data_IF_446193477820
#
_entry.id   IF_446193477820
#
_cell.length_a   1.000
_cell.length_b   1.000
_cell.length_c   1.000
_cell.angle_alpha   90.00
_cell.angle_beta   90.00
_cell.angle_gamma   90.00
#
_symmetry.space_group_name_H-M   'P 1'
#
loop_
_entity.id
_entity.type
_entity.pdbx_description
1 polymer ?
#
# COMPACT_ATOMS: atom_id res chain seq x y z
N UNK A 1 -15.35 -39.65 38.31
CA UNK A 1 -13.72 -39.86 38.48
C UNK A 1 -13.14 -39.29 37.13
N UNK A 2 -12.21 -38.36 37.46
CA UNK A 2 -11.36 -37.44 38.16
C UNK A 2 -10.97 -36.53 38.00
N UNK A 3 -10.94 -35.32 37.56
CA UNK A 3 -10.50 -33.92 37.31
C UNK A 3 -8.65 -34.55 36.85
N UNK A 4 -8.33 -33.73 36.16
CA UNK A 4 -6.78 -32.80 36.28
C UNK A 4 -7.28 -31.30 35.62
N UNK A 5 -6.98 -30.34 35.81
CA UNK A 5 -6.60 -29.16 35.66
C UNK A 5 -4.99 -28.80 35.82
N UNK A 6 -4.64 -28.21 34.96
CA UNK A 6 -2.97 -27.51 35.27
C UNK A 6 -3.56 -26.24 34.33
N UNK A 7 -3.07 -25.09 35.39
CA UNK A 7 -3.26 -23.91 35.44
C UNK A 7 -1.91 -23.94 35.49
N UNK A 8 -0.98 -23.01 34.22
CA UNK A 8 0.18 -22.24 34.58
C UNK A 8 0.09 -20.86 34.28
N UNK A 9 -0.26 -19.87 35.40
CA UNK A 9 -0.28 -18.38 35.69
C UNK A 9 1.51 -17.62 35.37
N UNK A 10 1.98 -17.07 34.53
CA UNK A 10 3.21 -16.05 34.50
C UNK A 10 2.82 -15.35 33.89
N UNK A 11 2.64 -14.56 34.67
CA UNK A 11 2.37 -12.13 34.46
C UNK A 11 3.64 -12.15 34.75
N UNK A 12 4.49 -11.18 33.51
CA UNK A 12 5.17 -10.35 33.94
C UNK A 12 5.04 -9.26 33.34
N UNK A 13 4.99 -7.68 33.49
CA UNK A 13 5.38 -6.55 33.27
C UNK A 13 6.09 -5.80 32.96
N UNK A 14 5.91 -4.83 32.29
CA UNK A 14 6.82 -3.93 32.41
C UNK A 14 7.87 -3.56 31.00
N UNK A 15 8.22 -2.43 30.11
CA UNK A 15 7.76 -0.91 30.50
C UNK A 15 8.03 -0.35 29.11
N UNK A 16 7.10 0.91 29.09
CA UNK A 16 6.91 1.98 28.49
C UNK A 16 8.54 3.24 28.74
N UNK A 17 9.75 3.76 27.99
CA UNK A 17 10.71 4.78 27.89
C UNK A 17 10.04 6.00 27.60
N UNK A 18 9.56 6.79 28.09
CA UNK A 18 9.42 8.07 27.50
C UNK A 18 10.05 9.03 27.68
N UNK A 19 11.60 9.48 27.26
CA UNK A 19 12.10 10.45 27.73
C UNK A 19 12.07 11.77 26.62
N UNK A 20 11.41 12.78 26.75
CA UNK A 20 11.23 13.78 26.34
C UNK A 20 12.02 14.52 27.52
N UNK A 21 13.50 15.12 27.06
CA UNK A 21 14.43 16.13 27.75
C UNK A 21 14.92 16.84 26.86
N UNK A 22 14.03 18.15 27.20
CA UNK A 22 13.99 19.74 26.87
C UNK A 22 15.46 20.31 27.03
N UNK A 23 15.02 21.29 25.61
CA UNK A 23 16.95 22.06 25.14
C UNK A 23 16.98 23.00 26.83
N UNK A 24 17.53 23.46 26.63
CA UNK A 24 18.70 24.39 27.80
C UNK A 24 19.30 25.40 27.10
N UNK A 25 18.92 27.09 26.53
CA UNK A 25 19.51 27.80 25.94
C UNK A 25 20.51 28.21 26.65
N UNK A 26 21.82 28.97 26.52
CA UNK A 26 22.31 29.98 27.31
C UNK A 26 23.91 30.23 26.45
N UNK A 27 23.97 30.44 25.40
CA UNK A 27 23.66 32.15 25.53
C UNK A 27 25.56 32.16 26.18
N UNK A 28 26.46 32.92 25.80
CA UNK A 28 27.45 33.82 25.53
C UNK A 28 28.07 34.28 24.34
N UNK A 29 28.09 35.40 24.01
CA UNK A 29 28.36 36.51 23.07
C UNK A 29 29.76 37.37 23.53
N UNK A 30 30.83 37.17 22.97
CA UNK A 30 31.26 38.93 22.75
C UNK A 30 33.01 38.70 21.95
N UNK A 31 32.94 39.40 21.24
CA UNK A 31 33.86 40.23 20.80
C UNK A 31 34.98 39.64 19.65
N UNK A 32 35.18 39.48 18.78
CA UNK A 32 36.30 40.91 17.89
C UNK A 32 37.27 40.99 18.18
N UNK A 33 38.36 40.51 16.78
CA UNK A 33 39.30 41.61 15.93
C UNK A 33 39.66 41.11 14.70
N UNK A 34 39.74 42.26 14.11
CA UNK A 34 40.13 42.54 12.67
C UNK A 34 41.14 41.74 12.05
N UNK A 35 40.69 40.98 10.23
CA UNK A 35 41.96 40.93 9.48
C UNK A 35 41.24 41.27 8.30
N UNK A 36 41.03 42.13 7.35
CA UNK A 36 40.41 42.19 6.33
C UNK A 36 41.32 41.51 5.26
N UNK A 37 40.89 40.80 4.38
CA UNK A 37 41.67 40.47 2.58
C UNK A 37 40.56 40.90 1.56
N UNK A 38 40.40 41.13 0.58
CA UNK A 38 40.13 41.59 -0.30
C UNK A 38 39.63 40.23 -0.89
N UNK A 39 38.62 39.91 -1.27
CA UNK A 39 38.32 38.71 -2.16
C UNK A 39 37.03 39.50 -3.24
N UNK A 40 37.24 38.70 -4.51
CA UNK A 40 36.47 39.70 -5.83
C UNK A 40 35.33 39.30 -5.57
N UNK A 41 34.05 40.28 -6.13
CA UNK A 41 32.68 40.30 -6.02
C UNK A 41 32.53 38.73 -7.15
N UNK A 42 31.97 37.77 -6.25
CA UNK A 42 31.38 36.64 -7.09
C UNK A 42 29.90 36.75 -6.88
N UNK A 43 29.53 36.43 -8.19
CA UNK A 43 27.75 36.64 -8.47
C UNK A 43 27.05 35.72 -7.14
N UNK A 44 26.74 36.22 -6.37
CA UNK A 44 25.80 35.79 -5.11
C UNK A 44 23.99 35.36 -5.53
N UNK A 45 23.87 35.55 -6.88
CA UNK A 45 22.50 35.77 -7.06
C UNK A 45 21.82 34.16 -7.57
N UNK A 46 23.11 33.12 -8.09
CA UNK A 46 22.64 32.06 -8.68
C UNK A 46 22.35 30.82 -7.83
N UNK A 47 22.83 31.24 -6.40
CA UNK A 47 23.05 29.90 -5.54
C UNK A 47 21.56 30.26 -4.45
N UNK A 48 20.45 31.24 -4.52
CA UNK A 48 19.80 31.91 -4.12
C UNK A 48 18.52 31.57 -4.67
N UNK A 49 18.90 31.11 -5.86
CA UNK A 49 17.41 30.91 -6.45
C UNK A 49 17.21 29.32 -6.55
N UNK A 50 18.12 28.54 -6.11
CA UNK A 50 17.88 27.04 -6.07
C UNK A 50 17.07 26.49 -4.81
N UNK A 51 16.71 27.44 -3.66
CA UNK A 51 15.70 27.13 -2.96
C UNK A 51 14.41 27.95 -2.87
N UNK A 52 13.49 27.10 -3.26
CA UNK A 52 11.93 27.32 -3.31
C UNK A 52 11.47 27.02 -4.65
N UNK A 53 11.34 26.10 -4.85
CA UNK A 53 10.71 24.95 -5.88
C UNK A 53 10.13 23.51 -5.18
N UNK A 54 10.29 23.20 -3.75
CA UNK A 54 9.64 21.90 -3.39
C UNK A 54 8.34 22.01 -3.92
N UNK A 55 8.05 21.54 -5.04
CA UNK A 55 6.63 21.32 -5.42
C UNK A 55 5.79 20.83 -4.43
N UNK A 56 5.34 21.09 -3.79
CA UNK A 56 3.76 20.72 -2.86
C UNK A 56 3.19 19.48 -3.21
N UNK A 57 4.04 18.48 -2.93
CA UNK A 57 3.19 17.08 -3.63
C UNK A 57 1.71 17.00 -3.50
N UNK A 58 1.08 16.88 -4.68
CA UNK A 58 -0.34 16.91 -4.78
C UNK A 58 -0.94 16.49 -3.77
N UNK A 59 -1.46 16.86 -2.25
CA UNK A 59 -2.14 15.96 -0.90
C UNK A 59 -3.34 15.34 -1.45
N UNK A 60 -3.33 13.89 -1.27
CA UNK A 60 -4.36 12.85 -1.62
C UNK A 60 -5.33 13.41 -0.60
N UNK A 61 -6.47 13.83 -1.19
CA UNK A 61 -7.47 13.77 -0.12
C UNK A 61 -8.40 12.47 -0.26
N UNK A 62 -8.36 12.50 0.99
CA UNK A 62 -10.34 11.38 1.05
C UNK A 62 -10.07 10.42 0.98
N UNK A 63 -10.42 9.29 2.17
CA UNK A 63 -10.94 8.39 2.25
C UNK A 63 -10.38 7.25 1.32
N UNK A 64 -9.50 6.09 1.20
CA UNK A 64 -9.02 5.59 0.20
C UNK A 64 -9.72 3.75 0.18
N UNK A 65 -10.78 3.61 0.84
CA UNK A 65 -11.70 2.60 1.33
C UNK A 65 -12.89 3.31 -0.28
N UNK A 66 -13.22 2.12 -0.64
CA UNK A 66 -14.41 1.92 -0.99
C UNK A 66 -14.45 1.60 -2.48
N UNK A 67 -15.35 1.28 -3.25
CA UNK A 67 -15.46 0.84 -4.38
C UNK A 67 -14.77 1.89 -5.95
N UNK A 68 -14.59 1.03 -6.52
CA UNK A 68 -13.17 1.80 -7.68
C UNK A 68 -13.99 0.67 -8.94
N UNK A 69 -14.13 1.85 -10.10
CA UNK A 69 -14.46 1.13 -11.42
C UNK A 69 -13.14 1.12 -12.43
N UNK A 70 -12.92 -0.10 -12.97
CA UNK A 70 -11.99 -0.05 -13.88
C UNK A 70 -12.46 1.09 -15.04
N UNK A 71 -11.38 1.32 -15.70
CA UNK A 71 -11.14 2.63 -16.97
C UNK A 71 -10.89 1.69 -17.86
N UNK A 72 -12.23 1.78 -18.54
CA UNK A 72 -11.64 0.81 -20.47
C UNK A 72 -11.68 2.23 -21.29
N UNK A 73 -10.51 2.93 -22.34
CA UNK A 73 -11.00 3.16 -23.22
C UNK A 73 -10.68 4.93 -22.95
N UNK A 74 -10.00 5.12 -21.24
CA UNK A 74 -10.43 6.47 -20.86
C UNK A 74 -11.62 6.93 -20.21
N UNK A 75 -12.34 5.83 -19.61
CA UNK A 75 -13.56 6.17 -19.25
C UNK A 75 -14.13 5.13 -17.89
N UNK A 76 -14.73 5.14 -16.58
CA UNK A 76 -15.11 4.52 -15.94
C UNK A 76 -16.23 3.67 -16.54
N UNK A 77 -15.83 2.38 -16.52
CA UNK A 77 -16.92 1.21 -16.89
C UNK A 77 -18.41 1.35 -15.98
N UNK A 78 -19.55 1.34 -16.77
CA UNK A 78 -20.99 1.67 -16.14
C UNK A 78 -21.17 0.53 -14.93
N UNK A 79 -21.12 -1.02 -16.11
CA UNK A 79 -21.14 -2.08 -15.09
C UNK A 79 -19.70 -2.79 -14.19
N UNK A 80 -20.05 -3.71 -12.97
CA UNK A 80 -19.39 -4.08 -12.31
C UNK A 80 -19.18 -5.82 -12.42
N UNK A 81 -19.04 -6.22 -13.78
CA UNK A 81 -18.94 -7.25 -14.39
C UNK A 81 -17.61 -7.85 -14.41
N UNK A 82 -17.03 -7.93 -12.84
CA UNK A 82 -15.62 -7.87 -12.82
C UNK A 82 -14.74 -6.90 -13.44
N UNK A 83 -15.35 -5.53 -13.71
CA UNK A 83 -14.71 -4.32 -13.59
C UNK A 83 -14.73 -3.12 -12.51
N UNK A 84 -14.73 -3.75 -11.16
CA UNK A 84 -15.41 -3.29 -9.70
C UNK A 84 -14.31 -3.74 -9.07
N UNK A 85 -13.63 -3.26 -7.86
CA UNK A 85 -12.99 -3.83 -7.02
C UNK A 85 -13.49 -3.13 -5.58
N UNK A 86 -13.36 -3.68 -4.96
CA UNK A 86 -14.16 -2.95 -3.71
C UNK A 86 -12.75 -3.35 -2.68
N UNK A 87 -12.31 -1.93 -1.85
CA UNK A 87 -11.34 -1.34 -1.48
C UNK A 87 -11.79 -1.46 0.07
N UNK A 88 -11.35 -2.33 1.08
CA UNK A 88 -11.44 -1.93 2.24
C UNK A 88 -10.45 -2.82 2.89
N UNK A 89 -9.81 -1.50 3.86
CA UNK A 89 -8.38 -2.10 5.06
C UNK A 89 -9.28 -2.38 6.20
N UNK A 90 -10.41 -2.39 6.75
CA UNK A 90 -11.08 -3.70 7.89
C UNK A 90 -11.64 -4.64 7.34
N UNK A 91 -11.86 -4.79 6.28
CA UNK A 91 -12.70 -6.35 5.99
C UNK A 91 -11.94 -7.21 5.04
N UNK A 92 -11.49 -8.17 4.43
CA UNK A 92 -11.49 -8.82 3.09
C UNK A 92 -12.89 -8.70 1.87
N UNK A 93 -12.59 -8.30 0.84
CA UNK A 93 -13.63 -8.09 -0.24
C UNK A 93 -13.67 -9.04 -1.06
N UNK A 94 -14.38 -9.82 -2.32
CA UNK A 94 -14.29 -10.27 -3.18
C UNK A 94 -13.94 -9.73 -4.13
N UNK A 95 -12.87 -10.35 -4.99
CA UNK A 95 -12.41 -10.01 -6.02
C UNK A 95 -12.60 -10.75 -7.78
N UNK A 96 -13.07 -10.58 -8.80
CA UNK A 96 -13.06 -11.39 -9.60
C UNK A 96 -12.39 -11.38 -10.67
N UNK A 97 -11.46 -12.59 -10.54
CA UNK A 97 -9.78 -12.53 -11.65
C UNK A 97 -9.83 -13.33 -12.49
N UNK A 98 -10.95 -14.35 -12.81
CA UNK A 98 -11.91 -14.36 -14.30
C UNK A 98 -13.03 -14.79 -14.41
N UNK A 99 -13.43 -13.59 -15.40
CA UNK A 99 -15.05 -13.61 -15.52
C UNK A 99 -15.82 -14.49 -15.64
N UNK A 100 -17.15 -14.42 -15.10
CA UNK A 100 -17.86 -15.39 -14.54
C UNK A 100 -17.51 -16.78 -14.32
N UNK A 101 -16.00 -17.26 -14.05
CA UNK A 101 -15.24 -18.26 -13.64
C UNK A 101 -14.91 -18.05 -12.15
N UNK A 102 -13.93 -17.49 -11.74
CA UNK A 102 -12.81 -17.46 -10.53
C UNK A 102 -13.56 -16.03 -9.90
N UNK A 103 -13.34 -16.29 -8.74
CA UNK A 103 -13.65 -15.41 -7.42
C UNK A 103 -12.73 -15.51 -6.57
N UNK A 104 -11.84 -14.86 -5.54
CA UNK A 104 -11.17 -14.55 -4.97
C UNK A 104 -11.84 -13.67 -3.49
N UNK A 105 -11.66 -14.04 -2.14
CA UNK A 105 -11.51 -13.15 -1.24
C UNK A 105 -10.11 -12.50 -1.12
N UNK A 106 -10.10 -11.28 -0.83
CA UNK A 106 -8.91 -10.58 -1.00
C UNK A 106 -8.67 -9.75 0.34
N UNK A 107 -7.38 -9.51 1.38
CA UNK A 107 -7.84 -8.77 2.03
C UNK A 107 -6.76 -7.34 1.52
N UNK A 108 -6.71 -6.07 2.13
CA UNK A 108 -5.87 -4.88 1.41
C UNK A 108 -5.44 -4.28 2.97
N UNK A 109 -3.72 -4.19 2.94
CA UNK A 109 -3.37 -3.52 3.56
C UNK A 109 -2.17 -2.35 3.11
N UNK A 110 -1.94 -1.23 4.11
CA UNK A 110 -1.90 -0.33 3.34
C UNK A 110 -0.09 -0.04 4.03
N UNK A 111 0.34 -0.08 2.89
CA UNK A 111 1.87 -0.14 2.78
C UNK A 111 3.06 1.36 2.86
N UNK A 112 1.97 2.73 2.99
CA UNK A 112 2.37 4.00 2.96
C UNK A 112 1.09 4.74 2.62
N UNK A 113 1.51 5.79 2.86
CA UNK A 113 0.33 7.08 2.64
C UNK A 113 -0.70 6.75 1.61
N UNK A 114 0.01 6.27 0.33
CA UNK A 114 -0.72 6.46 -1.13
C UNK A 114 -0.37 4.95 -1.93
N UNK A 115 -0.26 3.71 -1.09
CA UNK A 115 0.00 2.48 -1.80
C UNK A 115 -0.28 1.49 -0.28
N UNK A 116 -0.88 -0.09 -1.30
CA UNK A 116 -1.49 -1.14 -0.40
C UNK A 116 -1.29 -2.14 -0.88
N UNK A 117 -1.29 -2.73 -0.37
CA UNK A 117 -0.83 -4.59 -1.08
C UNK A 117 -1.89 -4.82 -0.74
N UNK A 118 -2.46 -6.19 -1.82
CA UNK A 118 -3.64 -6.73 -1.65
C UNK A 118 -3.32 -8.31 -1.35
N UNK A 119 -3.72 -9.47 -0.84
CA UNK A 119 -3.44 -10.96 -0.73
C UNK A 119 -4.42 -11.56 -0.60
N UNK A 120 -4.31 -12.88 -1.05
CA UNK A 120 -4.92 -13.80 -1.17
C UNK A 120 -5.32 -14.44 0.13
N UNK A 121 -6.72 -14.73 0.44
CA UNK A 121 -7.40 -15.39 1.71
C UNK A 121 -7.86 -16.63 1.52
N UNK A 122 -8.96 -16.84 0.29
CA UNK A 122 -9.61 -18.01 -0.06
C UNK A 122 -10.03 -17.82 -1.25
N UNK A 123 -10.40 -18.72 -1.77
CA UNK A 123 -11.36 -19.03 -3.15
C UNK A 123 -12.34 -18.64 -2.76
N UNK A 124 -13.39 -18.05 -2.91
CA UNK A 124 -14.91 -17.88 -2.84
C UNK A 124 -16.14 -18.05 -3.78
N UNK A 125 -15.52 -18.38 -5.29
CA UNK A 125 -16.26 -19.14 -6.05
C UNK A 125 -15.55 -19.38 -6.96
N UNK A 126 -15.81 -20.86 -7.49
CA UNK A 126 -15.17 -21.46 -8.70
C UNK A 126 -15.99 -22.34 -9.64
N UNK A 127 -16.22 -21.65 -10.90
CA UNK A 127 -17.40 -22.06 -11.67
C UNK A 127 -16.68 -22.74 -12.92
N UNK A 128 -16.53 -23.96 -13.33
CA UNK A 128 -16.09 -24.38 -14.46
C UNK A 128 -14.65 -23.98 -14.97
N UNK A 129 -13.38 -23.74 -14.19
CA UNK A 129 -12.51 -23.06 -14.70
C UNK A 129 -11.87 -23.80 -15.98
N UNK A 130 -10.72 -23.32 -16.89
CA UNK A 130 -10.01 -23.75 -17.17
C UNK A 130 -9.30 -25.25 -17.32
N UNK A 131 -8.61 -24.55 -15.67
CA UNK A 131 -7.55 -25.47 -15.00
C UNK A 131 -7.93 -25.64 -13.96
N UNK A 132 -7.91 -26.91 -13.05
CA UNK A 132 -7.90 -27.04 -11.37
C UNK A 132 -7.05 -25.78 -10.57
N UNK A 133 -7.31 -25.58 -10.22
CA UNK A 133 -6.72 -24.23 -8.84
C UNK A 133 -5.92 -25.03 -7.68
N UNK A 134 -4.51 -24.74 -7.46
CA UNK A 134 -4.13 -25.42 -6.49
C UNK A 134 -4.52 -24.16 -5.32
N UNK A 135 -5.80 -23.93 -4.85
CA UNK A 135 -6.21 -23.27 -3.78
C UNK A 135 -5.14 -23.23 -2.17
N UNK A 136 -5.42 -24.41 -2.10
CA UNK A 136 -4.15 -24.80 -0.95
C UNK A 136 -2.88 -24.79 -1.05
N UNK A 137 -2.61 -24.88 -1.89
CA UNK A 137 -0.84 -24.43 -2.12
C UNK A 137 -0.08 -23.05 -2.05
N UNK A 138 -1.77 -21.87 -2.72
CA UNK A 138 -0.87 -20.69 -2.59
C UNK A 138 -0.66 -19.99 -1.41
N UNK A 139 0.35 -19.17 -1.50
CA UNK A 139 0.93 -18.19 -0.54
C UNK A 139 -0.09 -17.33 -0.22
N UNK A 140 -0.72 -17.05 0.75
CA UNK A 140 -1.55 -16.07 1.95
C UNK A 140 -0.78 -14.81 2.36
N UNK A 141 0.51 -15.15 2.82
CA UNK A 141 1.12 -13.73 3.23
C UNK A 141 2.44 -13.17 2.15
N UNK A 142 2.14 -14.15 0.80
CA UNK A 142 2.78 -12.92 -0.25
C UNK A 142 1.66 -12.29 -1.17
N UNK A 143 2.30 -10.95 -1.72
CA UNK A 143 1.19 -10.32 -1.88
C UNK A 143 0.75 -10.51 -3.51
N UNK A 144 -0.61 -10.46 -3.72
CA UNK A 144 -0.93 -10.93 -5.23
C UNK A 144 -1.32 -9.83 -5.96
N UNK A 145 -1.92 -8.59 -5.58
CA UNK A 145 -1.38 -7.25 -6.54
C UNK A 145 -0.82 -5.87 -5.21
N UNK A 146 -0.56 -4.72 -6.37
CA UNK A 146 -0.09 -3.78 -5.23
C UNK A 146 -1.22 -2.60 -6.29
N UNK A 147 -1.16 -2.00 -5.24
CA UNK A 147 -2.28 -0.49 -5.37
C UNK A 147 -1.48 0.63 -4.80
N UNK A 148 -1.19 1.48 -6.24
CA UNK A 148 -1.33 2.89 -5.90
C UNK A 148 -2.19 3.93 -6.08
N UNK A 149 -2.10 4.60 -5.09
CA UNK A 149 -3.54 5.38 -5.08
C UNK A 149 -2.82 6.69 -5.81
N UNK A 150 -3.94 7.55 -6.90
CA UNK A 150 -3.39 8.79 -7.79
C UNK A 150 -4.86 9.87 -7.02
N UNK A 151 -4.06 11.30 -6.95
CA UNK A 151 -4.88 12.34 -6.26
C UNK A 151 -5.76 12.82 -6.64
N UNK A 152 -6.32 12.42 -7.40
CA UNK A 152 -7.58 12.61 -8.39
C UNK A 152 -8.81 11.46 -7.69
N UNK A 153 -8.45 10.31 -6.92
CA UNK A 153 -9.19 9.60 -6.79
C UNK A 153 -9.03 8.33 -7.79
N UNK A 154 -7.66 8.01 -8.00
CA UNK A 154 -7.83 6.89 -8.61
C UNK A 154 -7.12 5.79 -8.00
N UNK A 155 -7.05 4.69 -8.48
CA UNK A 155 -5.95 3.61 -8.00
C UNK A 155 -5.31 3.05 -9.71
N UNK A 156 -4.44 2.67 -9.04
CA UNK A 156 -3.66 1.86 -10.62
C UNK A 156 -3.32 0.16 -9.54
N UNK A 157 -3.79 -0.65 -10.00
CA UNK A 157 -4.10 -1.71 -9.84
C UNK A 157 -2.27 -2.91 -10.50
N UNK A 158 -1.35 -3.25 -9.99
CA UNK A 158 -0.44 -4.04 -9.98
C UNK A 158 -0.03 -5.55 -9.83
N UNK A 159 -1.22 -6.20 -10.93
CA UNK A 159 -1.45 -7.31 -10.44
C UNK A 159 0.21 -8.25 -10.60
N UNK A 160 0.34 -9.11 -9.33
CA UNK A 160 1.81 -10.00 -9.64
C UNK A 160 1.41 -11.15 -9.15
N UNK A 161 0.28 -12.12 -9.58
CA UNK A 161 0.06 -13.35 -9.68
C UNK A 161 0.26 -13.67 -7.81
N UNK A 162 -0.56 -15.33 -8.14
CA UNK A 162 -0.23 -16.01 -7.20
C UNK A 162 1.09 -16.96 -6.72
N UNK A 163 1.39 -16.85 -5.60
CA UNK A 163 2.63 -17.07 -5.04
C UNK A 163 2.92 -18.36 -4.69
N UNK A 164 3.59 -19.70 -5.09
CA UNK A 164 3.97 -21.08 -4.10
C UNK A 164 5.16 -21.37 -3.23
N UNK A 165 5.73 -21.22 -1.91
CA UNK A 165 6.55 -21.10 -1.11
C UNK A 165 7.65 -19.48 -1.48
N UNK A 166 6.43 -18.60 -2.17
CA UNK A 166 7.32 -17.22 -2.44
C UNK A 166 7.67 -17.01 -3.88
N UNK A 167 7.63 -17.83 -4.48
CA UNK A 167 7.94 -17.54 -5.95
C UNK A 167 6.32 -17.59 -6.86
N UNK A 168 5.98 -16.82 -7.96
CA UNK A 168 5.19 -16.66 -8.73
C UNK A 168 4.79 -17.84 -9.24
N UNK A 169 3.86 -18.10 -8.88
CA UNK A 169 3.27 -19.43 -10.29
C UNK A 169 2.66 -19.70 -11.16
N UNK A 170 3.81 -19.10 -12.20
CA UNK A 170 3.57 -19.00 -13.80
C UNK A 170 2.58 -19.67 -14.41
N UNK A 171 2.11 -20.43 -14.25
CA UNK A 171 1.11 -21.32 -14.59
C UNK A 171 -0.29 -20.88 -14.26
N UNK A 172 -0.51 -19.82 -13.45
CA UNK A 172 -1.19 -19.21 -12.79
C UNK A 172 -1.16 -17.44 -12.81
N UNK A 173 -0.18 -16.93 -13.28
CA UNK A 173 0.12 -15.91 -13.16
C UNK A 173 -1.01 -15.04 -13.98
N UNK A 174 -1.46 -15.55 -15.30
CA UNK A 174 -2.88 -14.83 -15.57
C UNK A 174 -4.03 -14.42 -15.50
N UNK A 175 -4.26 -15.48 -14.05
CA UNK A 175 -5.16 -15.42 -13.55
C UNK A 175 -5.15 -13.67 -13.12
N UNK A 176 -6.28 -13.19 -12.66
CA UNK A 176 -6.43 -11.41 -12.54
C UNK A 176 -5.72 -11.05 -13.04
N UNK A 177 -4.54 -11.18 -14.23
CA UNK A 177 -3.34 -9.99 -14.98
C UNK A 177 -4.14 -9.63 -15.99
N UNK A 178 -5.29 -10.62 -16.72
CA UNK A 178 -6.20 -10.07 -17.40
C UNK A 178 -7.12 -9.48 -17.53
N UNK A 179 -7.99 -9.22 -15.97
CA UNK A 179 -9.38 -9.06 -15.25
C UNK A 179 -8.91 -7.94 -14.47
N UNK A 180 -8.33 -7.77 -13.68
CA UNK A 180 -7.58 -6.74 -12.59
C UNK A 180 -6.72 -5.92 -13.12
N UNK A 181 -5.58 -6.00 -13.28
CA UNK A 181 -4.78 -5.58 -14.13
C UNK A 181 -4.90 -3.67 -14.83
N UNK A 182 -4.92 -2.80 -13.96
CA UNK A 182 -4.85 -1.56 -14.55
C UNK A 182 -5.06 -0.51 -13.82
N UNK A 183 -6.03 0.51 -14.28
CA UNK A 183 -6.41 1.88 -13.45
C UNK A 183 -7.89 1.77 -13.45
N UNK A 184 -8.18 2.66 -11.90
CA UNK A 184 -9.74 2.35 -11.79
C UNK A 184 -9.96 3.64 -11.32
N UNK A 185 -11.16 4.12 -11.36
CA UNK A 185 -11.70 5.88 -10.82
C UNK A 185 -12.87 5.42 -9.57
N UNK A 186 -12.43 5.85 -8.46
CA UNK A 186 -13.32 5.47 -7.40
C UNK A 186 -15.07 6.03 -7.96
N UNK A 187 -16.30 5.44 -7.45
CA UNK A 187 -17.05 5.84 -7.33
C UNK A 187 -17.58 7.27 -6.81
#
# INVERSE_FOLDING_TARGET
MRNLIFIFLSIVMFGCNDQKSTTSNAADVNKQDTTTADLPPGNIQEERDAVQTEKEQPRIAAVLDGRYHKIENGKATADCNCNCIEINFDAPTEWCIDKDKLYITARTQKTGDNTADVFFVSANREIKPDRKMPWDDFDTNTPVANLTFTPDGGVELDWLGFAVDGEVATDYALYGKKTLEGTYKKE
#
